data_IF_820102124833
#
_entry.id   IF_820102124833
#
_cell.length_a   1.000
_cell.length_b   1.000
_cell.length_c   1.000
_cell.angle_alpha   90.00
_cell.angle_beta   90.00
_cell.angle_gamma   90.00
#
_symmetry.space_group_name_H-M   'P 1'
#
loop_
_entity.id
_entity.type
_entity.pdbx_description
1 polymer ?
#
# COMPACT_ATOMS: atom_id res chain seq x y z
N UNK A 1 20.14 10.11 9.27
CA UNK A 1 20.11 9.28 7.71
C UNK A 1 19.61 7.39 7.89
N UNK A 2 18.44 7.54 8.14
CA UNK A 2 18.16 6.22 8.60
C UNK A 2 18.22 5.59 7.19
N UNK A 3 19.05 4.60 6.83
CA UNK A 3 19.04 3.62 5.90
C UNK A 3 17.98 2.78 5.47
N UNK A 4 16.46 2.71 4.77
CA UNK A 4 16.08 1.67 4.33
C UNK A 4 16.35 0.33 4.15
N UNK A 5 16.41 -0.66 4.45
CA UNK A 5 16.61 -1.97 4.09
C UNK A 5 15.23 -2.06 3.30
N UNK A 6 15.58 -2.59 1.96
CA UNK A 6 14.43 -3.48 1.50
C UNK A 6 14.63 -4.71 0.51
N UNK A 7 13.12 -5.33 0.26
CA UNK A 7 13.58 -6.46 -0.94
C UNK A 7 12.86 -6.01 -2.38
N UNK A 8 14.06 -6.38 -3.15
CA UNK A 8 13.03 -5.65 -4.40
C UNK A 8 12.45 -6.72 -5.40
N UNK A 9 11.71 -7.34 -5.54
CA UNK A 9 11.43 -7.65 -6.80
C UNK A 9 11.09 -7.30 -8.55
N UNK A 10 11.70 -8.17 -9.14
CA UNK A 10 11.89 -7.99 -10.50
C UNK A 10 11.25 -8.96 -11.17
N UNK A 11 9.72 -8.49 -11.32
CA UNK A 11 8.80 -9.18 -12.59
C UNK A 11 9.04 -8.91 -14.19
N UNK A 12 10.07 -9.38 -14.76
CA UNK A 12 10.55 -9.80 -15.99
C UNK A 12 9.46 -10.51 -17.06
N UNK A 13 9.40 -9.54 -18.27
CA UNK A 13 8.11 -10.05 -19.27
C UNK A 13 9.10 -10.71 -20.34
N UNK A 14 9.88 -10.40 -20.19
CA UNK A 14 10.82 -11.46 -21.40
C UNK A 14 11.84 -12.70 -20.68
N UNK A 15 11.30 -13.69 -20.87
CA UNK A 15 11.91 -15.00 -20.68
C UNK A 15 12.99 -15.02 -21.88
N UNK A 16 14.11 -14.42 -21.25
CA UNK A 16 15.95 -15.29 -21.68
C UNK A 16 16.55 -15.69 -20.24
N UNK A 17 16.77 -16.80 -20.74
CA UNK A 17 16.79 -18.06 -19.96
C UNK A 17 18.51 -17.33 -18.92
N UNK A 18 19.13 -16.35 -19.14
CA UNK A 18 20.00 -15.90 -18.36
C UNK A 18 20.24 -14.55 -18.45
N UNK A 19 19.85 -13.84 -16.96
CA UNK A 19 20.59 -12.82 -16.39
C UNK A 19 19.17 -12.72 -15.28
N UNK A 20 19.87 -12.13 -14.07
CA UNK A 20 18.84 -12.00 -13.10
C UNK A 20 19.92 -11.79 -11.71
N UNK A 21 20.19 -10.15 -12.12
CA UNK A 21 21.00 -9.55 -10.95
C UNK A 21 19.89 -9.11 -9.60
N UNK A 22 19.91 -10.08 -8.91
CA UNK A 22 19.26 -9.60 -6.96
C UNK A 22 19.99 -8.27 -7.14
N UNK A 23 19.98 -7.20 -6.75
CA UNK A 23 20.67 -6.19 -6.20
C UNK A 23 20.07 -6.34 -4.84
N UNK A 24 20.41 -6.40 -3.98
CA UNK A 24 20.34 -5.37 -2.43
C UNK A 24 20.88 -4.27 -2.30
N UNK A 25 19.33 -3.95 -2.48
CA UNK A 25 19.87 -2.46 -3.58
C UNK A 25 19.80 -1.43 -1.85
N UNK A 26 20.95 -0.81 -1.61
CA UNK A 26 20.63 0.43 -0.78
C UNK A 26 20.49 1.39 -1.61
N UNK A 27 19.13 1.77 -1.49
CA UNK A 27 18.51 3.05 -1.98
C UNK A 27 19.46 4.83 -1.56
N UNK A 28 20.68 4.89 -1.83
CA UNK A 28 21.31 5.94 -1.85
C UNK A 28 20.79 6.63 -3.38
N UNK A 29 20.02 7.75 -3.29
CA UNK A 29 20.27 8.84 -4.08
C UNK A 29 19.99 8.33 -5.98
N UNK A 30 19.37 8.09 -6.37
CA UNK A 30 19.35 8.28 -7.93
C UNK A 30 18.16 9.42 -8.46
N UNK A 31 18.23 10.21 -7.71
CA UNK A 31 17.77 11.74 -8.43
C UNK A 31 18.44 12.48 -7.56
N UNK A 32 20.01 12.93 -8.67
CA UNK A 32 20.31 14.49 -8.34
C UNK A 32 21.99 14.56 -9.17
N UNK A 33 21.35 14.65 -10.47
CA UNK A 33 22.56 15.73 -10.83
C UNK A 33 22.88 16.17 -11.98
N UNK A 34 21.97 17.13 -12.63
CA UNK A 34 22.12 17.48 -13.61
C UNK A 34 23.11 19.39 -13.25
N UNK A 35 24.00 19.46 -14.03
CA UNK A 35 24.58 20.37 -13.97
C UNK A 35 24.72 21.62 -15.30
N UNK A 36 24.40 22.74 -15.21
CA UNK A 36 23.80 23.32 -16.59
C UNK A 36 25.23 23.46 -17.59
N UNK A 37 25.40 22.97 -18.78
CA UNK A 37 25.98 23.69 -19.89
C UNK A 37 27.14 23.82 -19.77
N UNK A 38 28.04 23.26 -20.95
CA UNK A 38 29.24 23.94 -21.46
C UNK A 38 28.83 22.75 -22.56
N UNK A 39 28.94 23.42 -23.79
CA UNK A 39 28.69 22.69 -25.32
C UNK A 39 29.97 21.60 -25.68
N UNK A 40 30.26 20.78 -26.49
CA UNK A 40 31.18 20.39 -27.45
C UNK A 40 30.75 19.09 -28.05
N UNK A 41 30.58 19.58 -29.67
CA UNK A 41 29.93 18.91 -30.48
C UNK A 41 30.47 17.67 -30.99
N UNK A 42 30.34 17.01 -32.16
CA UNK A 42 29.86 15.54 -31.97
C UNK A 42 30.45 14.54 -32.80
N UNK A 43 31.53 13.05 -32.51
CA UNK A 43 31.40 11.84 -33.67
C UNK A 43 30.51 11.00 -33.26
N UNK A 44 29.67 11.06 -34.36
CA UNK A 44 29.49 9.38 -35.30
C UNK A 44 29.73 8.24 -34.61
N UNK A 45 28.09 8.30 -35.02
CA UNK A 45 27.50 6.49 -35.42
C UNK A 45 26.57 6.40 -35.38
N UNK A 46 25.52 6.74 -36.63
CA UNK A 46 24.41 5.96 -37.00
C UNK A 46 23.26 6.63 -36.80
N UNK A 47 22.57 7.91 -36.65
CA UNK A 47 21.18 8.04 -36.34
C UNK A 47 20.65 8.06 -37.75
N UNK A 48 19.35 6.63 -37.76
CA UNK A 48 17.98 6.94 -39.16
C UNK A 48 17.40 7.50 -38.18
N UNK A 49 17.08 8.95 -39.19
CA UNK A 49 16.09 9.80 -39.16
C UNK A 49 14.73 9.33 -38.93
N UNK A 50 13.94 9.99 -37.87
CA UNK A 50 12.48 10.04 -37.59
C UNK A 50 12.20 11.08 -38.37
N UNK A 51 10.86 11.62 -38.81
CA UNK A 51 10.92 12.44 -39.48
C UNK A 51 10.12 13.06 -38.62
N UNK A 52 9.75 14.85 -38.66
CA UNK A 52 9.47 15.68 -37.79
C UNK A 52 7.86 15.76 -36.92
N UNK A 53 8.06 15.88 -35.88
CA UNK A 53 6.30 15.76 -35.54
C UNK A 53 6.33 17.20 -36.23
N UNK A 54 4.85 17.71 -37.00
CA UNK A 54 4.28 19.25 -37.03
C UNK A 54 3.43 19.60 -35.44
N UNK A 55 3.10 20.29 -34.92
CA UNK A 55 2.92 20.86 -34.17
C UNK A 55 1.26 20.67 -34.56
N UNK A 56 -0.23 20.79 -33.97
CA UNK A 56 -1.13 21.07 -33.64
C UNK A 56 -2.00 20.10 -32.29
N UNK A 57 -2.36 20.04 -31.61
CA UNK A 57 -3.41 21.31 -30.59
C UNK A 57 -4.83 20.34 -30.25
N UNK A 58 -4.82 20.52 -29.12
CA UNK A 58 -6.03 19.58 -28.46
C UNK A 58 -6.23 18.55 -27.79
N UNK A 59 -6.72 18.72 -26.49
CA UNK A 59 -6.72 17.59 -25.50
C UNK A 59 -7.73 16.50 -26.35
N UNK A 60 -7.64 15.22 -26.59
CA UNK A 60 -8.27 14.17 -27.01
C UNK A 60 -7.20 12.87 -26.51
N UNK A 61 -8.42 12.17 -25.83
CA UNK A 61 -9.02 10.82 -25.57
C UNK A 61 -7.44 10.04 -24.92
N UNK A 62 -7.28 9.66 -24.20
CA UNK A 62 -6.54 8.32 -23.30
C UNK A 62 -7.11 7.37 -23.47
N UNK A 63 -7.49 6.65 -25.22
CA UNK A 63 -7.68 5.52 -25.62
C UNK A 63 -6.19 4.62 -25.21
N UNK A 64 -6.03 3.51 -24.15
CA UNK A 64 -5.93 3.12 -23.63
C UNK A 64 -6.02 1.90 -24.78
N UNK A 65 -4.31 1.84 -25.35
CA UNK A 65 -3.86 0.49 -26.18
C UNK A 65 -3.96 -0.20 -24.80
N UNK A 66 -4.87 -1.42 -25.28
CA UNK A 66 -5.15 -2.61 -24.56
C UNK A 66 -3.46 -3.25 -25.35
N UNK A 67 -2.53 -3.42 -24.90
CA UNK A 67 -1.46 -4.55 -25.45
C UNK A 67 -1.91 -5.68 -24.66
N UNK A 68 -1.95 -6.56 -25.09
CA UNK A 68 -2.15 -8.24 -24.53
C UNK A 68 -1.07 -8.70 -23.41
N UNK A 69 -1.57 -8.71 -22.31
CA UNK A 69 -0.49 -8.78 -20.93
C UNK A 69 -0.03 -10.47 -21.18
N UNK A 70 0.93 -10.97 -21.69
CA UNK A 70 1.65 -12.32 -21.42
C UNK A 70 2.64 -11.97 -20.58
N UNK A 71 2.24 -11.91 -19.34
CA UNK A 71 3.48 -11.20 -18.22
C UNK A 71 3.68 -12.76 -17.75
N UNK A 72 5.21 -13.07 -17.15
CA UNK A 72 5.80 -14.34 -16.94
C UNK A 72 5.79 -13.71 -15.22
N UNK A 73 5.16 -13.70 -14.60
CA UNK A 73 5.33 -14.06 -12.48
C UNK A 73 6.52 -14.65 -12.24
N UNK A 74 7.58 -15.04 -12.71
CA UNK A 74 8.54 -15.54 -12.92
C UNK A 74 9.25 -15.61 -11.45
N UNK A 75 9.17 -14.80 -10.56
CA UNK A 75 9.25 -14.54 -9.08
C UNK A 75 8.60 -15.13 -7.98
N UNK A 76 7.24 -15.46 -8.38
CA UNK A 76 6.10 -16.11 -7.69
C UNK A 76 6.21 -17.57 -7.72
N UNK A 77 7.13 -18.42 -8.75
CA UNK A 77 7.22 -19.54 -8.70
C UNK A 77 8.71 -20.09 -8.29
N UNK A 78 9.54 -18.96 -7.89
CA UNK A 78 11.23 -18.99 -7.52
C UNK A 78 11.20 -19.23 -6.16
N UNK A 79 11.76 -20.33 -5.37
CA UNK A 79 11.81 -20.36 -4.16
C UNK A 79 12.83 -19.34 -3.63
N UNK A 80 13.33 -18.93 -3.50
CA UNK A 80 14.27 -17.84 -3.39
C UNK A 80 13.60 -16.32 -3.61
N UNK A 81 12.99 -16.37 -4.13
CA UNK A 81 12.21 -15.07 -4.33
C UNK A 81 10.67 -14.95 -3.18
N UNK A 82 10.55 -16.17 -2.92
CA UNK A 82 9.32 -16.25 -1.90
C UNK A 82 10.05 -16.58 -0.62
N UNK A 83 11.07 -17.09 -0.64
CA UNK A 83 12.06 -16.36 0.60
C UNK A 83 12.18 -15.75 1.28
N UNK A 84 12.75 -14.66 0.33
CA UNK A 84 12.57 -13.14 0.38
C UNK A 84 11.71 -12.24 1.14
N UNK A 85 11.06 -12.38 -0.32
CA UNK A 85 9.15 -12.47 0.53
C UNK A 85 8.92 -12.92 1.47
N UNK A 86 8.91 -14.00 2.03
CA UNK A 86 8.59 -14.27 3.77
C UNK A 86 9.43 -13.35 4.83
N UNK A 87 10.61 -13.33 4.32
CA UNK A 87 11.40 -12.61 5.49
C UNK A 87 10.73 -10.74 5.24
N UNK A 88 10.50 -10.26 4.26
CA UNK A 88 9.88 -9.24 4.51
C UNK A 88 8.24 -9.16 4.98
N UNK A 89 7.71 -10.19 4.97
CA UNK A 89 6.38 -10.26 5.29
C UNK A 89 6.57 -10.73 6.53
N UNK A 90 7.55 -11.93 7.42
CA UNK A 90 7.15 -12.62 8.84
C UNK A 90 7.90 -11.54 9.58
N UNK A 91 8.62 -10.87 9.77
CA UNK A 91 9.15 -9.58 10.87
C UNK A 91 8.40 -9.04 11.40
N UNK A 92 7.30 -9.25 12.25
CA UNK A 92 6.64 -9.11 13.25
C UNK A 92 6.19 -9.66 14.59
N UNK A 93 7.13 -10.33 15.53
CA UNK A 93 6.66 -11.18 16.49
C UNK A 93 7.57 -10.47 17.75
N UNK A 94 8.75 -10.07 17.62
CA UNK A 94 9.54 -9.30 18.65
C UNK A 94 10.09 -8.62 18.79
N UNK A 95 10.33 -7.42 17.28
CA UNK A 95 10.98 -6.55 17.41
C UNK A 95 11.14 -5.65 16.28
N UNK A 96 9.86 -5.11 15.83
CA UNK A 96 9.26 -4.02 15.51
C UNK A 96 9.45 -2.63 15.63
N UNK A 97 10.50 -2.11 16.27
CA UNK A 97 11.24 -0.66 16.24
C UNK A 97 12.22 -0.85 15.28
N UNK A 98 11.67 0.40 14.04
CA UNK A 98 13.05 0.60 13.09
C UNK A 98 13.42 -0.13 12.29
N UNK A 99 13.23 -1.49 12.40
CA UNK A 99 14.12 -2.45 11.71
C UNK A 99 13.65 -3.49 10.47
N UNK A 100 12.29 -2.76 10.07
CA UNK A 100 11.16 -3.70 9.38
C UNK A 100 12.11 -3.86 7.64
N UNK A 101 11.90 -5.09 6.93
CA UNK A 101 12.09 -5.29 5.56
C UNK A 101 11.12 -4.39 4.91
N UNK A 102 10.67 -3.71 4.11
CA UNK A 102 10.04 -3.27 3.09
C UNK A 102 10.05 -4.51 1.61
N UNK A 103 8.76 -4.41 1.14
CA UNK A 103 8.66 -5.36 -0.25
C UNK A 103 8.02 -4.36 -1.20
N UNK A 104 9.37 -4.15 -2.15
CA UNK A 104 9.01 -3.30 -3.19
C UNK A 104 8.97 -4.62 -4.44
N UNK A 105 8.02 -4.10 -5.37
CA UNK A 105 7.52 -5.10 -6.20
C UNK A 105 7.86 -4.06 -7.78
N UNK A 106 8.81 -4.35 -8.58
CA UNK A 106 9.02 -3.80 -9.99
C UNK A 106 8.62 -5.11 -10.79
N UNK A 107 7.92 -4.44 -12.47
CA UNK A 107 7.13 -5.11 -13.06
C UNK A 107 7.85 -3.95 -14.53
N UNK A 108 8.02 -5.18 -15.71
CA UNK A 108 8.08 -4.08 -16.45
C UNK A 108 6.83 -4.30 -17.86
N UNK A 109 6.10 -3.91 -18.43
CA UNK A 109 5.03 -3.80 -19.46
C UNK A 109 5.68 -4.36 -20.73
N UNK A 110 5.18 -5.02 -21.90
CA UNK A 110 5.48 -4.95 -23.19
C UNK A 110 6.35 -4.27 -23.93
N UNK A 111 5.95 -2.06 -23.57
CA UNK A 111 6.22 -1.45 -24.20
C UNK A 111 7.44 -1.04 -23.70
N UNK A 112 8.34 -2.02 -22.48
CA UNK A 112 9.43 -1.62 -22.01
C UNK A 112 9.03 -0.19 -20.60
N UNK A 113 7.79 0.20 -20.19
CA UNK A 113 7.60 0.55 -19.00
C UNK A 113 7.76 -0.21 -17.76
N UNK A 114 8.98 0.71 -17.34
CA UNK A 114 8.74 -0.28 -15.41
C UNK A 114 7.44 0.22 -14.78
N UNK A 115 7.27 -0.49 -14.29
CA UNK A 115 5.90 -0.19 -13.04
C UNK A 115 6.64 -0.72 -11.58
N UNK A 116 6.00 -0.17 -10.68
CA UNK A 116 6.75 0.16 -9.47
C UNK A 116 5.36 0.08 -8.17
N UNK A 117 5.20 -1.18 -7.22
CA UNK A 117 4.74 -1.12 -6.25
C UNK A 117 5.52 -1.28 -4.87
N UNK A 118 5.59 -0.25 -4.18
CA UNK A 118 6.22 -0.40 -2.95
C UNK A 118 5.67 -0.60 -1.62
N UNK A 119 6.42 -0.86 -0.81
CA UNK A 119 5.78 -0.98 0.86
C UNK A 119 6.42 0.69 1.39
N UNK A 120 5.46 1.25 1.62
CA UNK A 120 5.53 3.03 2.30
C UNK A 120 6.17 3.66 0.88
N UNK A 121 6.48 4.79 1.50
CA UNK A 121 6.44 5.93 0.48
C UNK A 121 8.23 6.27 0.30
N UNK A 122 8.32 6.71 -1.42
CA UNK A 122 10.06 6.71 -1.98
C UNK A 122 10.27 7.98 -1.88
N UNK A 123 11.60 8.33 -1.92
CA UNK A 123 12.34 9.31 -2.03
C UNK A 123 11.70 10.63 -1.82
N UNK A 124 10.89 11.21 -3.14
CA UNK A 124 10.61 12.37 -2.91
C UNK A 124 9.06 12.66 -1.74
N UNK A 125 8.22 11.48 -2.24
CA UNK A 125 7.12 10.82 -1.33
C UNK A 125 7.24 11.55 0.00
N UNK A 126 8.20 11.40 0.44
CA UNK A 126 8.40 11.27 1.78
C UNK A 126 9.02 12.89 2.59
N UNK A 127 9.22 13.63 1.20
CA UNK A 127 9.22 14.95 1.73
C UNK A 127 8.15 16.21 1.75
N UNK A 128 7.46 15.42 1.46
CA UNK A 128 5.48 16.11 1.03
C UNK A 128 5.17 16.21 2.62
N UNK A 129 3.88 16.57 2.45
CA UNK A 129 2.91 15.70 3.64
C UNK A 129 2.84 14.54 3.15
N UNK A 130 2.85 14.00 4.52
CA UNK A 130 2.71 12.37 4.45
C UNK A 130 1.87 11.85 3.53
N UNK A 131 0.03 12.79 3.77
CA UNK A 131 -0.85 12.01 3.22
C UNK A 131 -0.62 12.64 1.41
N UNK A 132 -0.12 13.61 1.14
CA UNK A 132 0.42 13.68 -0.31
C UNK A 132 1.45 13.16 -0.94
N UNK A 133 1.66 12.49 0.03
CA UNK A 133 3.04 10.95 -0.17
C UNK A 133 2.16 10.36 -0.60
N UNK A 134 1.23 9.89 0.14
CA UNK A 134 0.29 8.79 -0.19
C UNK A 134 -0.44 8.38 -1.50
N UNK A 135 -0.79 10.11 -1.85
CA UNK A 135 -1.36 10.28 -3.08
C UNK A 135 -0.36 9.76 -4.50
N UNK A 136 0.53 10.66 -4.16
CA UNK A 136 1.58 10.51 -5.05
C UNK A 136 2.16 9.29 -5.40
N UNK A 137 2.10 8.24 -3.98
CA UNK A 137 2.10 6.58 -3.86
C UNK A 137 0.97 6.10 -5.31
N UNK A 138 0.15 6.68 -4.93
CA UNK A 138 -1.29 5.47 -5.28
C UNK A 138 -1.23 6.28 -6.88
N UNK A 139 -0.84 7.06 -7.34
CA UNK A 139 -1.01 7.43 -8.91
C UNK A 139 0.57 6.85 -9.43
N UNK A 140 1.47 6.76 -8.90
CA UNK A 140 2.79 5.91 -9.34
C UNK A 140 2.14 4.06 -9.46
N UNK A 141 1.52 4.13 -8.42
CA UNK A 141 1.18 2.53 -8.56
C UNK A 141 0.07 1.88 -9.07
N UNK A 142 -0.64 2.92 -9.87
CA UNK A 142 -2.01 2.70 -10.48
C UNK A 142 -2.11 2.15 -11.76
N UNK A 143 -0.59 2.31 -12.24
CA UNK A 143 0.07 1.72 -13.74
C UNK A 143 0.56 0.22 -13.91
N UNK A 144 0.64 -0.33 -12.32
CA UNK A 144 0.82 -1.28 -12.11
C UNK A 144 -0.24 -2.95 -12.85
N UNK A 145 0.30 -3.67 -13.82
CA UNK A 145 -0.10 -4.82 -14.47
C UNK A 145 -1.01 -5.61 -13.50
N UNK A 146 -2.28 -5.58 -13.79
CA UNK A 146 -3.56 -5.86 -13.38
C UNK A 146 -3.39 -7.58 -13.23
N UNK A 147 -2.85 -8.09 -14.11
CA UNK A 147 -2.81 -9.25 -14.48
C UNK A 147 -1.48 -10.51 -13.74
N UNK A 148 -0.45 -9.46 -13.12
CA UNK A 148 0.69 -9.52 -11.79
C UNK A 148 -0.28 -9.22 -10.25
N UNK A 149 -0.71 -8.22 -10.45
CA UNK A 149 -1.56 -8.32 -8.89
C UNK A 149 -2.45 -9.39 -9.10
N UNK A 150 -2.97 -10.11 -10.02
CA UNK A 150 -3.65 -11.11 -9.68
C UNK A 150 -3.32 -12.32 -9.51
N UNK A 151 -1.91 -12.62 -10.42
CA UNK A 151 -0.84 -14.08 -9.78
C UNK A 151 -0.53 -13.80 -8.70
N UNK A 152 -0.23 -12.75 -7.62
CA UNK A 152 0.05 -11.84 -6.64
C UNK A 152 -0.77 -12.10 -5.53
N UNK A 153 -2.17 -12.24 -5.69
CA UNK A 153 -3.44 -12.88 -4.99
C UNK A 153 -2.77 -14.69 -4.92
N UNK A 154 -2.72 -15.09 -5.87
CA UNK A 154 -2.58 -16.69 -5.72
C UNK A 154 -0.94 -17.48 -5.47
N UNK A 155 0.05 -17.04 -4.74
CA UNK A 155 1.18 -17.09 -4.31
C UNK A 155 1.27 -18.22 -3.57
N UNK A 156 1.31 -19.26 -3.70
CA UNK A 156 2.27 -20.60 -2.78
C UNK A 156 3.64 -20.85 -2.48
N UNK A 157 4.30 -20.28 -1.58
CA UNK A 157 5.74 -20.49 -1.21
C UNK A 157 5.66 -21.79 -1.24
N UNK A 158 5.07 -22.81 -0.78
CA UNK A 158 5.90 -24.41 -1.08
C UNK A 158 5.58 -25.10 -2.08
N UNK A 159 4.85 -24.52 -3.30
CA UNK A 159 4.42 -25.03 -4.64
C UNK A 159 6.10 -24.30 -5.60
N UNK A 160 6.77 -23.01 -5.18
CA UNK A 160 7.49 -22.69 -5.45
C UNK A 160 9.25 -23.23 -5.93
N UNK A 161 9.68 -23.51 -7.13
CA UNK A 161 10.42 -24.01 -7.62
C UNK A 161 11.94 -24.05 -7.31
N UNK A 162 12.87 -24.54 -7.21
CA UNK A 162 14.50 -24.12 -7.38
C UNK A 162 15.29 -24.69 -8.38
N UNK A 163 16.45 -24.28 -8.16
CA UNK A 163 17.17 -24.93 -9.34
C UNK A 163 17.83 -26.23 -8.43
N UNK A 164 18.06 -26.40 -7.01
CA UNK A 164 18.20 -27.46 -6.42
C UNK A 164 17.46 -27.87 -5.24
N UNK A 165 17.15 -29.27 -5.58
CA UNK A 165 16.14 -29.42 -4.17
C UNK A 165 16.70 -29.14 -2.92
N UNK A 166 17.70 -29.48 -2.63
CA UNK A 166 18.61 -29.50 -1.29
C UNK A 166 18.08 -27.51 -0.66
N UNK A 167 17.94 -27.10 -1.83
CA UNK A 167 17.78 -24.51 -1.34
C UNK A 167 16.44 -24.78 -1.09
N UNK A 168 15.55 -25.48 -1.68
CA UNK A 168 13.84 -25.87 -1.63
C UNK A 168 14.11 -26.16 -0.37
N UNK A 169 13.94 -27.89 0.23
CA UNK A 169 13.85 -28.21 1.41
C UNK A 169 14.48 -27.28 2.58
N UNK A 170 15.80 -26.67 2.27
CA UNK A 170 16.24 -25.81 3.51
C UNK A 170 15.73 -24.24 4.01
N UNK A 171 14.91 -23.55 2.27
CA UNK A 171 14.07 -22.98 2.54
C UNK A 171 12.95 -22.51 3.07
N UNK A 172 12.11 -23.97 3.24
CA UNK A 172 10.82 -23.85 3.72
C UNK A 172 11.17 -24.27 4.94
N UNK A 173 12.19 -25.23 5.42
CA UNK A 173 12.35 -25.10 6.44
C UNK A 173 12.78 -24.35 7.35
N UNK A 174 13.51 -22.74 6.95
CA UNK A 174 13.70 -21.93 7.60
C UNK A 174 12.80 -21.04 7.50
N UNK A 175 11.81 -20.75 6.94
CA UNK A 175 10.67 -20.59 7.01
C UNK A 175 9.34 -20.84 8.49
N UNK A 176 9.75 -22.13 7.94
CA UNK A 176 9.04 -23.30 8.84
C UNK A 176 9.40 -23.49 10.45
N UNK A 177 10.75 -23.10 10.73
CA UNK A 177 11.55 -22.74 11.56
C UNK A 177 12.26 -21.64 11.82
N UNK A 178 11.94 -20.43 11.96
CA UNK A 178 13.09 -19.18 12.09
C UNK A 178 14.40 -19.60 13.26
N UNK A 179 15.56 -19.30 12.87
CA UNK A 179 16.54 -19.77 13.97
C UNK A 179 16.92 -21.30 14.15
N UNK A 180 16.18 -22.37 13.51
CA UNK A 180 16.70 -23.54 13.18
C UNK A 180 18.10 -23.78 13.13
N UNK A 181 18.46 -24.56 13.70
CA UNK A 181 20.09 -25.79 13.64
C UNK A 181 20.20 -25.73 12.14
N UNK A 182 21.37 -25.42 11.74
CA UNK A 182 21.31 -25.87 10.23
C UNK A 182 21.01 -27.01 10.02
N UNK A 183 21.37 -28.68 10.60
CA UNK A 183 21.18 -29.59 10.65
C UNK A 183 19.96 -29.86 10.29
N UNK A 184 18.93 -29.18 10.86
CA UNK A 184 17.28 -29.44 10.72
C UNK A 184 16.52 -28.78 9.68
N UNK A 185 17.25 -28.05 8.98
CA UNK A 185 17.38 -27.57 7.57
C UNK A 185 17.34 -28.15 6.60
N UNK A 186 18.03 -29.57 6.59
CA UNK A 186 18.28 -30.68 5.53
C UNK A 186 17.07 -31.54 6.06
N UNK A 187 16.02 -31.58 6.68
CA UNK A 187 15.24 -32.92 6.92
C UNK A 187 13.91 -32.26 6.08
N UNK A 188 13.00 -33.51 6.10
CA UNK A 188 11.78 -33.30 4.72
C UNK A 188 11.39 -31.96 5.10
N UNK A 189 10.68 -31.47 4.02
CA UNK A 189 9.61 -30.41 4.58
C UNK A 189 8.19 -30.92 4.71
N UNK A 190 7.28 -30.62 5.11
CA UNK A 190 6.33 -30.82 5.05
C UNK A 190 5.50 -30.40 3.89
N UNK A 191 4.62 -30.70 2.86
CA UNK A 191 3.76 -29.44 1.89
C UNK A 191 2.81 -28.91 2.43
N UNK A 192 2.64 -28.79 3.39
CA UNK A 192 2.01 -27.88 4.35
C UNK A 192 2.05 -27.65 5.83
N UNK A 193 2.13 -25.76 5.90
CA UNK A 193 2.53 -25.38 6.96
C UNK A 193 2.05 -24.30 7.62
N UNK A 194 1.48 -24.03 9.11
CA UNK A 194 0.88 -22.56 9.07
C UNK A 194 1.82 -21.31 8.85
N UNK A 195 3.01 -21.37 8.94
CA UNK A 195 3.88 -20.23 8.39
C UNK A 195 4.14 -20.40 6.97
N UNK A 196 3.63 -21.17 6.27
CA UNK A 196 3.38 -20.89 4.97
C UNK A 196 2.44 -20.48 4.28
N UNK A 197 1.66 -20.85 5.01
CA UNK A 197 0.03 -20.19 4.29
C UNK A 197 -0.14 -18.90 5.33
N UNK A 198 0.02 -18.26 6.23
CA UNK A 198 0.80 -16.68 6.81
C UNK A 198 1.46 -16.13 5.68
N UNK A 199 2.83 -16.57 5.37
CA UNK A 199 3.06 -16.15 4.52
C UNK A 199 2.86 -15.44 3.19
N UNK A 200 1.84 -16.49 2.41
CA UNK A 200 1.00 -16.56 1.72
C UNK A 200 0.06 -15.63 1.53
N UNK A 201 -0.98 -15.50 2.76
CA UNK A 201 -1.63 -14.20 3.25
C UNK A 201 -1.40 -13.36 3.48
N UNK A 202 0.09 -12.85 3.62
CA UNK A 202 0.38 -11.60 3.88
C UNK A 202 1.06 -10.96 2.68
N UNK A 203 1.16 -12.05 1.63
CA UNK A 203 1.49 -11.75 0.13
C UNK A 203 0.49 -11.30 -0.51
N UNK A 204 -0.45 -11.87 -0.47
CA UNK A 204 -1.75 -11.91 -1.28
C UNK A 204 -2.43 -10.50 -0.32
N UNK A 205 -2.48 -10.23 0.49
CA UNK A 205 -3.02 -8.76 0.90
C UNK A 205 -1.96 -8.03 0.83
N UNK A 206 -0.43 -7.86 0.48
CA UNK A 206 0.15 -7.06 -0.24
C UNK A 206 -0.26 -6.41 -1.77
N UNK A 207 -0.82 -7.34 -2.30
CA UNK A 207 -1.25 -7.36 -3.75
C UNK A 207 -2.57 -6.89 -3.97
N UNK A 208 -3.65 -7.20 -2.92
CA UNK A 208 -4.79 -6.98 -2.63
C UNK A 208 -4.88 -5.38 -2.42
N UNK A 209 -4.16 -5.05 -1.78
CA UNK A 209 -4.06 -3.71 -1.22
C UNK A 209 -4.08 -2.43 -2.65
N UNK A 210 -3.36 -2.63 -3.29
CA UNK A 210 -2.68 -2.18 -4.37
C UNK A 210 -4.19 -2.57 -5.74
N UNK A 211 -4.72 -3.85 -5.51
CA UNK A 211 -5.75 -3.85 -6.27
C UNK A 211 -6.90 -3.22 -6.07
N UNK A 212 -7.42 -2.95 -4.90
CA UNK A 212 -8.56 -2.32 -4.44
C UNK A 212 -8.68 -1.21 -4.95
N UNK A 213 -7.80 -0.32 -4.65
CA UNK A 213 -7.41 1.19 -5.38
C UNK A 213 -7.76 0.89 -7.14
N UNK A 214 -7.20 0.00 -7.71
CA UNK A 214 -7.02 0.43 -9.12
C UNK A 214 -8.52 -0.29 -9.37
N UNK A 215 -9.27 -1.60 -8.96
CA UNK A 215 -10.74 -1.61 -9.18
C UNK A 215 -11.48 -0.51 -9.13
N UNK A 216 -11.88 0.28 -8.11
CA UNK A 216 -12.37 1.49 -8.29
C UNK A 216 -12.03 2.88 -8.39
N UNK A 217 -10.53 3.15 -9.10
CA UNK A 217 -10.19 3.46 -10.13
C UNK A 217 -10.79 3.39 -11.94
N UNK A 218 -11.15 1.89 -11.92
CA UNK A 218 -11.37 1.62 -13.37
C UNK A 218 -13.06 1.32 -13.54
N UNK A 219 -13.80 2.13 -12.46
CA UNK A 219 -15.17 2.44 -12.23
C UNK A 219 -15.51 0.76 -11.68
N UNK A 220 -15.14 0.28 -11.17
CA UNK A 220 -15.12 -1.31 -11.00
C UNK A 220 -15.02 -1.43 -9.18
N UNK A 221 -16.44 -1.93 -8.58
CA UNK A 221 -16.53 -2.29 -7.40
C UNK A 221 -14.90 -3.50 -6.57
N UNK A 222 -14.35 -2.98 -5.55
CA UNK A 222 -13.04 -4.05 -5.50
C UNK A 222 -14.06 -5.68 -4.89
N UNK A 223 -13.86 -6.76 -6.01
CA UNK A 223 -14.33 -8.20 -5.60
C UNK A 223 -14.13 -8.82 -4.09
N UNK A 224 -15.29 -9.87 -4.09
CA UNK A 224 -14.96 -9.95 -2.73
C UNK A 224 -13.46 -10.62 -2.15
N UNK A 225 -12.61 -11.78 -2.86
CA UNK A 225 -11.90 -12.14 -3.24
C UNK A 225 -10.63 -11.26 -2.91
N UNK A 226 -10.59 -9.73 -3.07
CA UNK A 226 -9.29 -8.84 -2.45
C UNK A 226 -9.52 -8.29 -1.11
N UNK A 227 -10.78 -8.36 -0.79
CA UNK A 227 -11.22 -8.16 0.80
C UNK A 227 -10.80 -9.50 1.75
N UNK A 228 -11.08 -10.54 1.23
CA UNK A 228 -10.87 -11.93 1.66
C UNK A 228 -9.23 -11.90 2.02
N UNK A 229 -8.26 -11.85 1.00
CA UNK A 229 -7.06 -11.48 0.99
C UNK A 229 -6.85 -10.51 2.17
N UNK A 230 -7.07 -9.54 1.81
CA UNK A 230 -6.98 -8.20 3.71
C UNK A 230 -6.95 -8.85 4.56
N UNK A 231 -7.89 -9.90 4.90
CA UNK A 231 -8.82 -10.14 6.39
C UNK A 231 -7.76 -11.50 6.59
N UNK A 232 -7.77 -11.79 5.53
CA UNK A 232 -6.39 -13.44 5.86
C UNK A 232 -5.48 -13.03 6.48
N UNK A 233 -4.71 -11.83 6.39
CA UNK A 233 -3.60 -11.68 6.60
C UNK A 233 -3.35 -10.77 7.95
N UNK A 234 -4.18 -12.12 9.64
CA UNK A 234 -3.99 -11.79 10.27
C UNK A 234 -3.27 -10.60 11.35
N UNK A 235 -1.86 -11.07 10.59
CA UNK A 235 -0.40 -10.38 11.51
C UNK A 235 -0.08 -8.79 11.15
N UNK A 236 -0.76 -8.50 10.17
CA UNK A 236 -0.33 -7.69 9.41
C UNK A 236 -1.21 -6.19 11.00
N UNK A 237 0.44 -5.48 11.14
CA UNK A 237 0.03 -4.61 11.78
C UNK A 237 -0.01 -3.01 11.41
N UNK A 238 -0.07 -2.84 10.42
CA UNK A 238 -0.34 -1.67 9.52
C UNK A 238 -0.61 -1.43 8.07
N UNK A 239 -1.17 -0.28 7.53
CA UNK A 239 -1.52 -0.54 6.71
C UNK A 239 -1.92 1.03 6.30
N UNK A 240 -1.52 1.45 5.06
CA UNK A 240 -2.26 2.55 3.95
C UNK A 240 -2.52 2.80 2.90
N UNK A 241 -3.62 3.52 2.65
CA UNK A 241 -3.78 3.21 1.04
C UNK A 241 -4.63 4.37 0.93
N UNK A 242 -4.42 5.01 -0.06
CA UNK A 242 -5.37 6.31 -0.71
C UNK A 242 -6.17 5.56 -1.69
N UNK A 243 -7.23 5.62 -1.51
CA UNK A 243 -8.47 5.77 -2.49
C UNK A 243 -9.07 7.33 -2.87
N UNK A 244 -8.19 8.11 -3.23
CA UNK A 244 -8.23 9.34 -3.91
C UNK A 244 -8.77 9.59 -5.05
N UNK A 245 -9.81 10.19 -5.16
CA UNK A 245 -10.75 10.35 -6.33
C UNK A 245 -11.44 9.10 -6.90
N UNK A 246 -11.53 7.78 -6.20
CA UNK A 246 -12.09 6.87 -6.35
C UNK A 246 -14.00 6.97 -6.53
N UNK A 247 -14.54 8.10 -6.95
CA UNK A 247 -15.84 8.59 -6.92
C UNK A 247 -16.51 7.29 -6.69
N UNK A 248 -16.64 5.75 -7.26
CA UNK A 248 -17.55 4.35 -6.45
C UNK A 248 -17.07 4.34 -5.41
N UNK A 249 -16.18 4.54 -5.03
CA UNK A 249 -15.94 4.41 -3.50
C UNK A 249 -16.84 5.20 -2.38
N UNK A 250 -17.88 4.37 -2.07
CA UNK A 250 -19.42 4.85 -1.85
C UNK A 250 -19.06 4.35 0.39
N UNK A 251 -20.09 4.65 1.47
CA UNK A 251 -20.33 4.55 2.43
C UNK A 251 -20.72 3.32 2.69
N UNK A 252 -21.00 2.40 1.98
CA UNK A 252 -20.96 0.51 2.42
C UNK A 252 -19.79 -0.08 1.89
N UNK A 253 -18.57 0.60 0.98
CA UNK A 253 -17.53 0.05 0.56
C UNK A 253 -16.29 0.57 1.93
N UNK A 254 -17.00 1.52 2.47
CA UNK A 254 -15.78 2.00 3.60
C UNK A 254 -16.36 0.78 4.86
N UNK A 255 -17.64 0.84 5.36
CA UNK A 255 -17.69 -0.77 5.67
C UNK A 255 -16.94 -1.96 5.72
N UNK A 256 -17.20 -2.30 4.05
CA UNK A 256 -16.47 -3.53 3.69
C UNK A 256 -15.35 -3.56 3.91
N UNK A 257 -14.43 -1.89 3.92
CA UNK A 257 -13.16 -2.12 4.27
C UNK A 257 -12.82 -2.36 5.50
N UNK A 258 -13.44 -2.14 6.69
CA UNK A 258 -13.22 -1.34 8.05
C UNK A 258 -13.19 -3.12 8.83
N UNK A 259 -14.77 -3.80 7.91
CA UNK A 259 -14.94 -5.20 8.48
C UNK A 259 -14.10 -6.27 8.19
N UNK A 260 -13.34 -6.10 6.85
CA UNK A 260 -12.41 -6.82 6.61
C UNK A 260 -10.20 -6.57 6.76
N UNK A 261 -10.47 -5.15 7.91
CA UNK A 261 -9.62 -5.28 8.46
C UNK A 261 -8.53 -6.21 9.38
N UNK A 262 -7.36 -6.62 9.14
CA UNK A 262 -6.37 -7.31 10.22
C UNK A 262 -6.74 -7.39 11.79
N UNK A 263 -6.69 -8.17 12.57
CA UNK A 263 -7.29 -7.98 13.94
C UNK A 263 -6.61 -7.21 14.59
N UNK A 264 -5.42 -7.95 14.17
CA UNK A 264 -3.52 -7.03 14.92
C UNK A 264 -2.96 -6.15 14.11
N UNK A 265 -4.61 -5.19 13.80
CA UNK A 265 -3.49 -4.00 12.88
C UNK A 265 -3.33 -2.76 14.31
N UNK A 266 -2.66 -2.54 14.15
CA UNK A 266 -1.70 -1.00 14.96
C UNK A 266 -1.69 -0.07 14.42
N UNK A 267 -1.72 0.24 12.82
CA UNK A 267 -1.93 1.72 12.47
C UNK A 267 -2.34 1.38 11.12
N UNK A 268 -3.90 2.44 11.26
CA UNK A 268 -4.28 2.69 9.76
C UNK A 268 -3.98 4.12 9.31
N UNK A 269 -3.49 4.08 8.01
CA UNK A 269 -3.86 5.44 7.46
C UNK A 269 -4.10 5.58 5.90
N UNK A 270 -5.89 6.23 5.94
CA UNK A 270 -6.46 6.48 4.76
C UNK A 270 -6.52 7.74 3.88
N UNK A 271 -6.39 7.47 3.21
CA UNK A 271 -6.88 9.25 2.49
C UNK A 271 -8.07 8.77 1.11
N UNK A 272 -9.14 9.55 1.77
CA UNK A 272 -10.57 9.29 1.26
C UNK A 272 -10.70 10.58 0.35
N UNK A 273 -9.86 11.18 0.26
CA UNK A 273 -10.25 12.45 -0.36
C UNK A 273 -10.82 12.36 -2.03
N UNK A 274 -12.35 13.01 -2.11
CA UNK A 274 -12.65 12.96 -3.92
C UNK A 274 -13.15 11.89 -3.65
N UNK A 275 -13.81 10.87 -2.69
CA UNK A 275 -14.25 9.90 -2.70
C UNK A 275 -15.86 9.73 -2.96
N UNK A 276 -16.93 8.87 -3.34
CA UNK A 276 -18.33 8.55 -3.13
C UNK A 276 -18.49 8.79 -2.12
N UNK A 277 -18.02 8.99 -0.69
CA UNK A 277 -18.37 8.91 1.10
C UNK A 277 -19.04 10.45 0.81
N UNK A 278 -20.35 10.18 1.80
CA UNK A 278 -21.08 11.31 2.21
C UNK A 278 -21.85 11.46 3.44
N UNK A 279 -21.96 9.99 4.20
CA UNK A 279 -22.02 10.02 5.16
C UNK A 279 -21.05 8.77 6.09
N UNK A 280 -20.96 8.87 7.37
CA UNK A 280 -20.23 8.00 8.15
C UNK A 280 -20.74 6.86 8.89
N UNK A 281 -22.43 6.78 9.01
CA UNK A 281 -23.22 6.47 9.88
C UNK A 281 -23.22 4.96 9.78
N UNK A 282 -22.76 5.01 8.49
CA UNK A 282 -22.73 3.28 8.31
C UNK A 282 -21.70 2.09 9.11
N UNK A 283 -20.92 3.16 9.65
CA UNK A 283 -19.99 2.64 10.69
C UNK A 283 -20.44 2.45 12.42
N UNK A 284 -21.32 2.94 12.50
CA UNK A 284 -22.27 2.53 13.61
C UNK A 284 -22.00 1.20 14.09
N UNK A 285 -21.58 0.74 14.66
CA UNK A 285 -21.62 -1.00 15.54
C UNK A 285 -20.31 -1.33 14.94
N UNK A 286 -19.52 -0.86 13.84
CA UNK A 286 -18.23 -1.83 13.46
C UNK A 286 -17.29 -1.68 14.65
N UNK A 287 -16.85 -3.47 15.15
CA UNK A 287 -16.11 -3.30 16.40
C UNK A 287 -14.84 -3.41 16.10
N UNK A 288 -13.70 -2.11 16.06
CA UNK A 288 -12.06 -2.40 15.53
C UNK A 288 -11.47 -3.12 16.60
N UNK A 289 -10.46 -3.95 16.04
CA UNK A 289 -9.70 -4.96 16.64
C UNK A 289 -9.11 -3.20 17.76
N UNK A 290 -9.30 -4.36 19.41
CA UNK A 290 -9.10 -3.72 20.47
C UNK A 290 -7.44 -2.94 20.47
N UNK A 291 -6.59 -3.17 19.07
CA UNK A 291 -4.95 -3.01 19.13
C UNK A 291 -4.84 -1.59 18.40
N UNK A 292 -5.59 -1.09 17.94
CA UNK A 292 -5.46 0.34 17.25
C UNK A 292 -4.89 1.01 18.08
N UNK A 293 -3.24 1.47 17.67
CA UNK A 293 -2.74 2.58 18.44
C UNK A 293 -2.61 3.79 17.39
N UNK A 294 -2.61 3.60 15.88
CA UNK A 294 -2.56 5.05 15.35
C UNK A 294 -3.68 5.13 13.93
N UNK A 295 -4.24 6.23 14.25
CA UNK A 295 -5.34 6.50 13.01
C UNK A 295 -5.31 7.58 12.56
N UNK A 296 -5.04 7.40 10.99
CA UNK A 296 -4.68 8.81 10.33
C UNK A 296 -5.84 8.51 9.15
N UNK A 297 -6.45 9.91 9.16
CA UNK A 297 -7.78 9.72 7.99
C UNK A 297 -7.59 11.33 7.35
N UNK A 298 -7.73 11.25 6.03
CA UNK A 298 -8.31 12.28 5.02
C UNK A 298 -9.51 11.95 4.44
N UNK A 299 -10.33 13.29 4.43
CA UNK A 299 -11.16 13.15 3.70
C UNK A 299 -11.25 14.68 2.98
N UNK A 300 -11.82 15.05 1.58
CA UNK A 300 -12.31 16.05 1.17
C UNK A 300 -13.40 15.80 -0.47
N UNK A 301 -13.99 17.08 -0.82
CA UNK A 301 -14.69 16.88 -1.46
C UNK A 301 -16.45 16.65 -0.59
N UNK A 302 -17.17 15.59 -1.03
CA UNK A 302 -18.98 15.49 -0.98
C UNK A 302 -19.44 15.21 0.65
N UNK A 303 -18.25 15.30 1.64
CA UNK A 303 -18.60 14.39 2.71
C UNK A 303 -19.57 15.43 3.47
N UNK A 304 -20.95 14.85 4.22
CA UNK A 304 -21.75 15.13 5.31
C UNK A 304 -21.19 15.36 6.43
N UNK A 305 -20.83 14.34 7.53
CA UNK A 305 -21.02 13.98 8.38
C UNK A 305 -19.78 12.95 8.87
N UNK A 306 -19.35 13.16 9.68
CA UNK A 306 -18.10 12.19 10.14
C UNK A 306 -18.46 11.86 11.41
N UNK A 307 -20.25 11.89 11.89
CA UNK A 307 -20.45 11.22 13.08
C UNK A 307 -20.01 9.45 13.46
N UNK A 308 -20.22 8.83 12.27
CA UNK A 308 -19.37 6.84 12.59
C UNK A 308 -18.46 7.20 12.73
N UNK A 309 -16.97 7.89 12.49
CA UNK A 309 -15.71 7.61 13.16
C UNK A 309 -15.46 7.22 14.25
N UNK A 310 -16.70 7.62 14.94
CA UNK A 310 -16.90 7.52 16.73
C UNK A 310 -16.50 6.07 17.14
N UNK A 311 -16.82 4.94 15.45
CA UNK A 311 -16.77 3.68 16.09
C UNK A 311 -15.48 3.04 15.67
N UNK A 312 -14.62 4.10 15.34
CA UNK A 312 -13.02 4.02 14.81
C UNK A 312 -11.79 3.95 15.92
N UNK A 313 -12.73 4.59 17.04
CA UNK A 313 -12.13 5.13 18.46
C UNK A 313 -12.20 4.05 19.67
N UNK A 314 -10.95 3.55 19.22
CA UNK A 314 -10.69 2.32 19.96
C UNK A 314 -9.93 2.80 21.84
N UNK A 315 -9.83 1.93 22.74
CA UNK A 315 -9.00 2.61 24.14
C UNK A 315 -7.70 3.00 23.89
N UNK A 316 -7.37 2.11 23.09
CA UNK A 316 -5.62 1.49 22.58
C UNK A 316 -5.37 2.76 21.71
N UNK A 317 -6.14 3.73 21.09
CA UNK A 317 -5.75 4.55 20.25
C UNK A 317 -4.65 5.57 21.40
N UNK A 318 -3.19 6.00 20.67
CA UNK A 318 -2.62 7.32 21.21
C UNK A 318 -2.51 7.74 19.71
N UNK A 319 -2.47 7.83 19.03
CA UNK A 319 -2.53 8.90 17.62
C UNK A 319 -3.65 8.85 16.82
N UNK A 320 -4.30 10.12 16.72
CA UNK A 320 -5.17 10.28 16.13
C UNK A 320 -4.83 11.68 14.94
N UNK A 321 -4.91 11.16 14.02
CA UNK A 321 -4.77 12.70 13.03
C UNK A 321 -5.57 12.95 11.85
N UNK A 322 -7.03 13.77 11.58
CA UNK A 322 -8.02 13.89 10.74
C UNK A 322 -8.08 15.14 10.01
N UNK A 323 -7.83 14.77 8.86
CA UNK A 323 -7.43 15.77 7.70
C UNK A 323 -8.85 16.21 7.10
N UNK A 324 -9.96 17.03 7.24
CA UNK A 324 -11.16 17.60 6.87
C UNK A 324 -11.35 19.11 5.95
N UNK A 325 -10.89 18.78 4.51
CA UNK A 325 -10.26 19.34 3.72
C UNK A 325 -11.16 20.07 2.79
N UNK A 326 -12.08 20.75 2.15
CA UNK A 326 -12.92 21.54 1.37
C UNK A 326 -13.87 20.28 1.41
N UNK A 327 -14.75 20.52 2.35
CA UNK A 327 -16.12 19.77 3.09
C UNK A 327 -16.90 20.93 2.72
N UNK A 328 -17.76 21.32 1.88
CA UNK A 328 -18.72 22.55 2.36
C UNK A 328 -19.83 22.28 2.51
N UNK A 329 -20.00 20.84 2.68
CA UNK A 329 -21.37 20.47 3.37
C UNK A 329 -21.15 19.72 4.78
N UNK A 330 -20.07 19.93 5.02
CA UNK A 330 -20.10 18.95 6.35
C UNK A 330 -20.42 19.79 8.04
N UNK A 331 -21.48 19.36 8.15
CA UNK A 331 -22.79 19.79 8.93
C UNK A 331 -22.00 19.82 9.91
N UNK A 332 -21.37 18.73 10.76
CA UNK A 332 -20.29 19.02 12.17
C UNK A 332 -19.37 18.17 11.90
N UNK A 333 -17.84 18.43 13.20
CA UNK A 333 -17.29 17.56 13.64
C UNK A 333 -16.89 16.71 14.43
N UNK A 334 -18.25 17.04 15.43
CA UNK A 334 -18.40 16.07 16.82
C UNK A 334 -18.18 14.31 16.30
N UNK A 335 -16.94 13.94 17.54
CA UNK A 335 -16.94 12.37 17.53
C UNK A 335 -18.01 11.66 18.39
N UNK A 336 -19.45 11.53 18.08
CA UNK A 336 -20.28 10.73 18.89
C UNK A 336 -20.81 12.23 19.71
N UNK A 337 -21.73 11.70 20.47
CA UNK A 337 -22.50 12.72 21.66
C UNK A 337 -21.32 13.70 22.27
N UNK A 338 -21.14 14.85 21.90
CA UNK A 338 -20.44 15.51 22.69
C UNK A 338 -18.75 15.23 23.04
N UNK A 339 -18.34 14.71 21.62
CA UNK A 339 -17.14 13.87 21.85
C UNK A 339 -17.02 12.76 22.77
N UNK A 340 -17.54 12.43 23.49
CA UNK A 340 -17.48 11.75 24.72
C UNK A 340 -16.46 10.45 24.42
N UNK A 341 -16.69 10.13 23.35
CA UNK A 341 -15.75 9.09 22.87
C UNK A 341 -14.12 9.41 22.65
N UNK A 342 -14.15 10.31 21.93
CA UNK A 342 -12.66 11.15 22.04
C UNK A 342 -11.98 11.86 23.54
N UNK A 343 -12.87 12.25 24.39
CA UNK A 343 -12.70 12.53 25.71
C UNK A 343 -12.22 11.07 26.72
N UNK A 344 -12.44 9.63 26.24
CA UNK A 344 -12.43 8.82 27.37
C UNK A 344 -10.83 7.91 26.77
N UNK A 345 -10.26 8.57 25.41
CA UNK A 345 -9.10 8.00 25.50
C UNK A 345 -7.65 8.92 25.79
N UNK A 346 -6.44 7.93 26.07
CA UNK A 346 -5.53 8.33 26.70
C UNK A 346 -4.28 8.50 25.07
N UNK A 347 -5.02 9.73 24.38
CA UNK A 347 -4.29 10.02 22.92
C UNK A 347 -2.56 11.11 23.71
N UNK A 348 -1.73 10.94 23.38
CA UNK A 348 -0.26 10.79 23.07
C UNK A 348 -0.84 12.43 22.46
N UNK A 349 -0.93 12.00 21.09
CA UNK A 349 -0.79 13.00 19.71
C UNK A 349 -2.23 12.93 19.36
N UNK A 350 -3.32 14.33 18.97
CA UNK A 350 -3.94 14.81 18.10
C UNK A 350 -3.55 15.68 17.31
N UNK A 351 -4.08 15.54 16.24
CA UNK A 351 -3.72 16.83 15.29
C UNK A 351 -5.32 16.85 13.96
N UNK A 352 -5.50 17.96 14.48
CA UNK A 352 -6.55 18.18 13.87
C UNK A 352 -6.41 19.19 12.82
N UNK A 353 -6.54 18.83 11.20
CA UNK A 353 -6.62 20.11 9.92
C UNK A 353 -8.30 19.85 9.70
N UNK A 354 -8.80 21.25 9.84
CA UNK A 354 -9.70 21.73 9.50
C UNK A 354 -9.28 22.82 8.39
N UNK A 355 -10.09 23.01 7.30
CA UNK A 355 -10.19 23.95 6.07
C UNK A 355 -10.94 24.18 5.13
N UNK A 356 -11.28 24.98 4.37
CA UNK A 356 -12.55 24.71 3.74
C UNK A 356 -14.09 24.37 4.19
N UNK A 357 -14.19 24.48 4.98
CA UNK A 357 -15.02 23.60 5.75
C UNK A 357 -16.52 24.79 6.45
N UNK A 358 -16.91 25.73 5.56
CA UNK A 358 -18.02 26.63 5.85
C UNK A 358 -18.95 26.76 7.16
N UNK A 359 -19.59 25.61 6.43
CA UNK A 359 -20.90 24.59 7.15
C UNK A 359 -20.22 24.49 8.83
N UNK A 360 -19.38 23.88 8.74
CA UNK A 360 -19.50 23.66 10.21
C UNK A 360 -19.27 24.87 11.14
N UNK A 361 -20.02 24.60 12.22
CA UNK A 361 -20.24 25.46 13.94
C UNK A 361 -18.79 25.77 13.92
N UNK A 362 -18.73 27.29 14.27
CA UNK A 362 -17.56 27.82 15.46
C UNK A 362 -17.69 27.10 16.62
N UNK A 363 -18.72 26.59 17.12
CA UNK A 363 -18.40 25.76 18.58
C UNK A 363 -17.93 24.45 18.44
N UNK A 364 -18.23 23.57 17.07
CA UNK A 364 -17.46 22.44 17.17
C UNK A 364 -16.47 22.57 16.98
N UNK A 365 -15.34 23.28 16.28
CA UNK A 365 -13.87 23.56 15.60
C UNK A 365 -14.02 24.22 17.14
N UNK A 366 -14.56 24.97 18.40
CA UNK A 366 -13.27 25.10 19.75
C UNK A 366 -13.88 24.29 20.77
N UNK A 367 -15.00 22.83 20.36
CA UNK A 367 -14.96 22.39 21.32
C UNK A 367 -13.96 20.63 21.22
N UNK A 368 -13.00 20.71 20.29
CA UNK A 368 -12.19 19.71 19.43
C UNK A 368 -10.88 20.56 20.29
N UNK A 369 -10.59 21.62 20.51
CA UNK A 369 -9.25 22.55 21.61
C UNK A 369 -9.38 21.82 22.80
N UNK A 370 -9.14 20.48 22.60
CA UNK A 370 -8.72 19.46 24.05
C UNK A 370 -7.43 20.75 24.78
N UNK A 371 -7.97 21.40 25.95
CA UNK A 371 -6.72 21.43 26.69
C UNK A 371 -5.55 21.07 26.53
N UNK A 372 -4.35 21.91 26.21
CA UNK A 372 -3.26 21.70 26.40
C UNK A 372 -2.88 21.36 27.89
N UNK A 373 -2.96 19.96 28.29
CA UNK A 373 -2.62 19.96 29.99
C UNK A 373 -1.25 20.12 29.91
#
# INVERSE_FOLDING_TARGET
>A
MKLCRGVLLVLDTQATPFTLEVVLCRIASFVSSYPPGVGVAPSAYGARKLPPATHLGGPRLWQRYNCPTTTTATPFTRIWCCFEESIAAWRSVEERDTNSLLLDVAATDLCHIAHVITDGLVGAETRVLPILGLLCKSRREQSFPMDLLQKGLSVDIATAQASKEEDKTRILNSVRCPRARTWALDTPFPTQHPRYDAVNKALASHFALTSIQQSYRNGQQAPSTLWQALRSDAERRNIQVSLTGCHNFRDPDLRILIDNLPSKLQSLRLDLAYTGLERLDDLAGASFGNALQTLVIRFAGSLRSISGLSALLCPSLRRLELWLSDLPDLEDIELGVSNKALLKLRLEELVLYVNGCPSVPRESKTALKLGVV
#
